data_IF_706307509621
#
_entry.id   IF_706307509621
#
_cell.length_a   1.000
_cell.length_b   1.000
_cell.length_c   1.000
_cell.angle_alpha   90.00
_cell.angle_beta   90.00
_cell.angle_gamma   90.00
#
_symmetry.space_group_name_H-M   'P 1'
#
loop_
_entity.id
_entity.type
_entity.pdbx_description
1 polymer ?
#
# COMPACT_ATOMS: atom_id res chain seq x y z
N UNK A 1 -38.25 -70.95 -9.60
CA UNK A 1 -37.02 -71.49 -8.36
C UNK A 1 -36.17 -70.49 -8.45
N UNK A 2 -35.83 -68.76 -7.93
CA UNK A 2 -34.86 -68.64 -8.16
C UNK A 2 -34.21 -68.83 -6.32
N UNK A 3 -32.47 -69.09 -6.48
CA UNK A 3 -31.97 -69.46 -5.12
C UNK A 3 -31.24 -68.22 -4.76
N UNK A 4 -31.23 -67.22 -3.35
CA UNK A 4 -30.52 -66.59 -2.87
C UNK A 4 -29.27 -66.71 -2.92
N UNK A 5 -28.40 -65.37 -1.82
CA UNK A 5 -28.52 -64.56 -0.96
C UNK A 5 -27.41 -63.82 -1.15
N UNK A 6 -27.24 -62.72 -0.49
CA UNK A 6 -26.23 -62.38 0.47
C UNK A 6 -26.55 -60.21 0.74
N UNK A 7 -26.68 -60.41 1.93
CA UNK A 7 -27.02 -59.04 3.03
C UNK A 7 -25.55 -58.45 2.73
N UNK A 8 -26.39 -56.96 3.18
CA UNK A 8 -25.34 -56.22 4.12
C UNK A 8 -26.54 -55.17 4.33
N UNK A 9 -26.55 -54.77 6.03
CA UNK A 9 -27.12 -53.65 6.36
C UNK A 9 -26.43 -52.60 5.67
N UNK A 10 -26.79 -51.01 6.43
CA UNK A 10 -27.18 -50.65 7.10
C UNK A 10 -27.00 -48.67 7.21
N UNK A 11 -27.66 -48.21 8.19
CA UNK A 11 -27.88 -46.90 8.43
C UNK A 11 -28.63 -45.76 7.48
N UNK A 12 -29.53 -45.52 7.76
CA UNK A 12 -29.94 -43.83 7.97
C UNK A 12 -29.11 -42.98 8.52
N UNK A 13 -28.21 -41.82 8.15
CA UNK A 13 -27.55 -40.89 8.94
C UNK A 13 -28.01 -39.47 8.10
N UNK A 14 -28.43 -38.46 8.81
CA UNK A 14 -28.95 -37.83 8.23
C UNK A 14 -27.62 -36.36 8.47
N UNK A 15 -27.35 -36.09 7.53
CA UNK A 15 -25.98 -34.90 8.15
C UNK A 15 -26.63 -33.60 7.90
N UNK A 16 -27.28 -32.83 8.37
CA UNK A 16 -27.43 -31.40 8.81
C UNK A 16 -26.24 -31.21 9.46
N UNK A 17 -25.23 -30.50 8.38
CA UNK A 17 -24.12 -29.68 9.21
C UNK A 17 -24.48 -27.92 8.20
N UNK A 18 -25.02 -27.47 9.27
CA UNK A 18 -24.81 -25.66 9.59
C UNK A 18 -24.03 -25.28 8.34
N UNK A 19 -24.75 -23.82 8.50
CA UNK A 19 -24.72 -22.72 7.65
C UNK A 19 -23.34 -22.36 8.29
N UNK A 20 -22.39 -21.83 8.30
CA UNK A 20 -21.51 -20.90 8.07
C UNK A 20 -21.48 -19.75 6.76
N UNK A 21 -22.91 -18.73 6.87
CA UNK A 21 -22.85 -18.06 6.17
C UNK A 21 -21.60 -16.90 6.43
N UNK A 22 -20.48 -17.11 5.64
CA UNK A 22 -19.36 -16.13 5.53
C UNK A 22 -20.04 -14.47 5.69
N UNK A 23 -20.37 -13.99 6.99
CA UNK A 23 -20.06 -12.85 7.26
C UNK A 23 -19.37 -11.92 6.18
N UNK A 24 -20.11 -11.50 5.51
CA UNK A 24 -19.66 -10.63 4.91
C UNK A 24 -18.18 -9.23 5.48
N UNK A 25 -17.18 -9.93 5.34
CA UNK A 25 -16.32 -8.83 6.16
C UNK A 25 -16.38 -7.57 5.52
N UNK A 26 -16.74 -6.61 6.44
CA UNK A 26 -16.98 -5.34 6.42
C UNK A 26 -16.48 -4.79 5.35
N UNK A 27 -17.19 -3.42 4.21
CA UNK A 27 -16.40 -3.50 2.71
C UNK A 27 -15.45 -2.70 3.51
N UNK A 28 -14.21 -2.82 3.15
CA UNK A 28 -12.75 -2.15 3.41
C UNK A 28 -12.67 -0.12 2.92
N UNK A 29 -12.69 0.82 2.71
CA UNK A 29 -12.49 1.60 2.42
C UNK A 29 -11.34 2.44 2.47
N UNK A 30 -11.26 3.25 1.74
CA UNK A 30 -10.00 4.21 1.84
C UNK A 30 -10.32 5.87 2.16
N UNK A 31 -9.80 6.06 3.09
CA UNK A 31 -9.92 7.62 3.98
C UNK A 31 -8.12 7.71 3.70
N UNK A 32 -8.36 9.40 3.56
CA UNK A 32 -7.41 10.43 3.71
C UNK A 32 -7.34 11.29 5.11
N UNK A 33 -6.64 11.05 6.55
CA UNK A 33 -6.42 11.73 7.74
C UNK A 33 -5.65 12.83 7.44
N UNK A 34 -6.09 14.16 7.20
CA UNK A 34 -5.19 15.38 7.62
C UNK A 34 -5.02 15.71 9.13
N UNK A 35 -3.94 15.55 9.59
CA UNK A 35 -3.55 15.95 10.98
C UNK A 35 -2.12 16.78 10.93
N UNK A 36 -1.74 17.70 12.10
CA UNK A 36 -0.83 18.23 12.51
C UNK A 36 1.00 16.78 12.43
N UNK A 37 1.14 17.14 12.07
CA UNK A 37 2.52 16.62 12.02
C UNK A 37 2.78 15.49 13.87
N UNK A 38 3.09 16.47 14.29
CA UNK A 38 2.93 16.08 15.82
C UNK A 38 2.46 15.07 16.52
N UNK A 39 1.10 14.58 15.88
CA UNK A 39 -0.10 14.10 15.95
C UNK A 39 0.22 12.49 15.51
N UNK A 40 1.08 12.80 13.76
CA UNK A 40 1.53 11.47 13.27
C UNK A 40 2.22 11.32 13.58
N UNK A 41 3.20 11.55 14.67
CA UNK A 41 4.41 11.57 15.67
C UNK A 41 5.42 11.57 14.66
N UNK A 42 5.48 12.94 13.91
CA UNK A 42 6.94 13.39 13.23
C UNK A 42 7.05 15.00 13.74
N UNK A 43 8.20 15.06 13.87
CA UNK A 43 8.48 16.30 13.56
C UNK A 43 8.41 17.58 12.24
N UNK A 44 9.37 18.40 11.64
CA UNK A 44 8.76 19.04 10.48
C UNK A 44 9.64 18.19 9.81
N UNK A 45 9.67 17.76 8.50
CA UNK A 45 10.78 17.17 7.83
C UNK A 45 11.46 18.80 6.32
N UNK A 46 12.32 18.37 6.12
CA UNK A 46 13.26 19.19 5.03
C UNK A 46 12.25 19.75 4.03
N UNK A 47 11.06 18.90 3.83
CA UNK A 47 10.76 18.97 2.70
C UNK A 47 9.50 18.18 2.70
N UNK A 48 8.34 18.07 1.69
CA UNK A 48 6.75 17.12 1.41
C UNK A 48 8.39 15.57 1.51
N UNK A 49 8.05 14.76 2.42
CA UNK A 49 8.10 12.84 2.48
C UNK A 49 6.93 12.95 2.31
N UNK A 50 6.99 11.26 1.30
CA UNK A 50 6.07 10.28 1.35
C UNK A 50 6.66 8.62 2.26
N UNK A 51 6.09 8.43 3.18
CA UNK A 51 6.52 7.52 4.22
C UNK A 51 5.76 6.39 4.25
N UNK A 52 6.81 4.77 3.54
CA UNK A 52 5.57 3.81 3.72
C UNK A 52 6.35 2.71 4.71
N UNK A 53 5.54 2.44 5.70
CA UNK A 53 6.53 1.30 6.66
C UNK A 53 6.03 -0.09 6.34
N UNK A 54 7.18 -1.02 6.18
CA UNK A 54 7.14 -2.25 5.30
C UNK A 54 8.02 -3.42 6.70
N UNK A 55 6.76 -3.98 7.09
CA UNK A 55 7.34 -5.11 8.26
C UNK A 55 8.10 -5.88 7.13
N UNK A 56 9.15 -6.43 8.10
CA UNK A 56 10.21 -7.37 8.06
C UNK A 56 10.03 -8.81 9.05
N UNK A 57 10.53 -10.15 8.45
CA UNK A 57 10.28 -11.29 9.62
C UNK A 57 11.25 -10.40 11.12
N UNK A 58 12.20 -9.59 10.90
CA UNK A 58 13.16 -9.27 12.33
C UNK A 58 13.14 -7.20 11.76
N UNK A 59 12.22 -7.08 12.33
CA UNK A 59 11.56 -5.51 12.77
C UNK A 59 11.17 -4.94 11.07
N UNK A 60 11.63 -3.53 10.72
CA UNK A 60 10.71 -2.70 9.98
C UNK A 60 11.81 -1.82 9.25
N UNK A 61 11.55 -1.73 7.57
CA UNK A 61 11.59 -1.12 7.00
C UNK A 61 11.12 0.58 6.33
N UNK A 62 11.33 0.99 6.55
CA UNK A 62 10.90 2.75 6.20
C UNK A 62 11.46 3.17 4.90
N UNK A 63 10.41 2.92 4.16
CA UNK A 63 11.05 3.58 2.31
C UNK A 63 10.31 5.20 2.43
N UNK A 64 10.85 5.96 2.24
CA UNK A 64 11.27 7.67 2.52
C UNK A 64 11.38 7.99 1.11
N UNK A 65 10.48 8.59 0.24
CA UNK A 65 10.18 9.08 -1.21
C UNK A 65 10.26 10.82 -1.39
N UNK A 66 11.61 11.37 -1.86
CA UNK A 66 11.74 12.80 -1.58
C UNK A 66 11.76 13.62 -3.03
N UNK A 67 12.12 14.98 -3.14
CA UNK A 67 13.03 15.36 -4.06
C UNK A 67 13.86 15.50 -4.72
N UNK A 68 14.22 15.36 -5.70
CA UNK A 68 16.07 14.09 -5.63
C UNK A 68 17.20 14.99 -4.87
N UNK A 69 16.88 16.01 -4.67
CA UNK A 69 17.69 17.51 -4.19
C UNK A 69 18.25 17.35 -2.56
N UNK A 70 17.04 16.29 -1.96
CA UNK A 70 16.70 16.46 -0.28
C UNK A 70 17.00 15.23 0.48
N UNK A 71 17.23 14.10 -0.13
CA UNK A 71 17.42 12.76 0.46
C UNK A 71 18.71 12.92 1.99
N UNK A 72 19.93 13.57 1.70
CA UNK A 72 20.75 13.63 2.89
C UNK A 72 19.94 14.75 4.22
N UNK A 73 19.33 15.35 3.40
CA UNK A 73 18.41 16.37 4.75
C UNK A 73 17.04 15.32 5.47
N UNK A 74 16.80 14.56 4.73
CA UNK A 74 15.84 13.68 4.84
C UNK A 74 16.19 12.68 6.22
N UNK A 75 16.78 12.01 5.61
CA UNK A 75 17.88 11.26 5.96
C UNK A 75 18.22 11.68 7.69
N UNK A 76 18.53 12.99 7.81
CA UNK A 76 19.28 13.49 8.95
C UNK A 76 17.78 13.67 9.83
N UNK A 77 17.26 14.10 9.11
CA UNK A 77 16.07 14.10 9.67
C UNK A 77 15.36 13.25 10.67
N UNK A 78 15.41 12.24 9.94
CA UNK A 78 15.22 10.86 10.51
C UNK A 78 16.11 9.73 11.79
N UNK A 79 17.12 10.19 11.40
CA UNK A 79 18.38 10.04 12.64
C UNK A 79 17.83 10.61 13.92
N UNK A 80 17.02 11.52 14.44
CA UNK A 80 16.06 11.84 15.38
C UNK A 80 15.44 10.32 15.71
N UNK A 81 14.74 9.93 15.51
CA UNK A 81 14.03 8.63 15.36
C UNK A 81 14.71 6.98 15.57
N UNK A 82 16.33 7.41 15.62
CA UNK A 82 16.90 6.59 16.60
C UNK A 82 16.97 4.99 15.40
N UNK A 83 16.82 5.20 14.24
CA UNK A 83 16.98 4.07 13.04
C UNK A 83 18.14 3.42 13.29
N UNK A 84 18.13 1.88 13.10
CA UNK A 84 19.78 1.19 12.97
C UNK A 84 20.89 1.22 11.84
N UNK A 85 20.05 1.65 10.72
CA UNK A 85 20.51 2.13 9.73
C UNK A 85 19.82 3.10 8.26
N UNK A 86 20.04 4.29 7.66
CA UNK A 86 19.75 4.30 6.90
C UNK A 86 20.33 4.26 5.46
N UNK A 87 19.76 3.95 4.45
CA UNK A 87 20.20 3.96 2.76
C UNK A 87 19.44 5.20 2.15
N UNK A 88 20.70 5.34 1.53
CA UNK A 88 20.16 6.44 0.16
C UNK A 88 20.02 5.54 -1.30
N UNK A 89 18.96 5.06 -1.67
CA UNK A 89 19.03 4.76 -2.96
C UNK A 89 20.01 5.34 -4.14
N UNK A 90 20.96 4.08 -4.78
CA UNK A 90 21.71 5.21 -6.03
C UNK A 90 21.13 5.20 -6.86
N UNK A 91 21.08 6.36 -8.03
CA UNK A 91 20.56 6.10 -9.38
C UNK A 91 19.20 7.38 -9.19
N UNK A 92 18.82 7.09 -10.08
CA UNK A 92 17.24 8.76 -10.51
C UNK A 92 16.30 8.40 -9.91
N UNK A 93 15.38 9.29 -10.26
CA UNK A 93 13.94 9.84 -9.29
C UNK A 93 12.92 9.22 -9.03
N UNK A 94 12.10 9.50 -8.13
CA UNK A 94 12.29 10.55 -7.19
C UNK A 94 13.32 9.54 -6.02
N UNK A 95 14.02 10.44 -5.66
CA UNK A 95 15.23 9.59 -4.50
C UNK A 95 14.34 8.96 -3.44
N UNK A 96 14.77 7.63 -3.35
CA UNK A 96 14.48 6.98 -2.13
C UNK A 96 15.39 6.28 -1.64
N UNK A 97 14.99 6.55 -0.21
CA UNK A 97 15.77 6.35 1.72
C UNK A 97 14.95 5.14 2.22
N UNK A 98 15.60 4.42 2.75
CA UNK A 98 15.41 3.33 3.56
C UNK A 98 15.82 3.77 4.65
N UNK A 99 15.04 3.27 5.95
CA UNK A 99 15.63 3.29 7.41
C UNK A 99 15.35 2.13 7.45
N UNK A 100 15.94 1.34 8.47
CA UNK A 100 15.49 0.51 9.13
C UNK A 100 15.55 0.47 10.57
N UNK A 101 14.62 -0.50 11.18
CA UNK A 101 14.96 -0.57 12.95
C UNK A 101 14.09 -1.76 12.89
N UNK A 102 14.67 -1.95 14.27
CA UNK A 102 14.60 -3.59 15.03
C UNK A 102 13.13 -3.32 15.94
N UNK A 103 13.05 -2.21 16.14
CA UNK A 103 11.38 -2.06 17.10
C UNK A 103 11.00 0.03 16.52
N UNK A 104 10.21 -0.48 16.06
CA UNK A 104 9.66 1.06 15.57
C UNK A 104 9.21 2.11 17.02
N UNK A 105 9.87 3.45 16.65
CA UNK A 105 8.59 4.15 18.17
C UNK A 105 7.77 4.05 18.40
N UNK A 106 7.55 4.24 19.81
CA UNK A 106 6.46 3.72 20.10
C UNK A 106 4.29 4.20 19.47
N UNK A 107 4.88 5.84 19.25
CA UNK A 107 4.13 6.42 18.51
C UNK A 107 3.83 6.16 17.02
N UNK A 108 4.65 4.93 16.51
CA UNK A 108 4.71 4.68 15.10
C UNK A 108 3.82 3.66 15.63
N UNK A 109 4.02 2.38 15.92
CA UNK A 109 3.91 1.54 16.20
C UNK A 109 2.43 1.26 16.39
N UNK A 110 1.94 2.43 17.52
CA UNK A 110 0.67 2.06 18.17
C UNK A 110 -0.23 2.68 16.77
N UNK A 111 0.20 3.79 16.28
CA UNK A 111 -0.66 4.15 14.79
C UNK A 111 -0.65 3.22 13.69
N UNK A 112 0.60 2.41 13.68
CA UNK A 112 0.07 0.83 12.51
C UNK A 112 -0.41 0.06 13.25
N UNK A 113 -0.47 -0.29 14.14
CA UNK A 113 -1.80 -1.30 14.89
C UNK A 113 -3.14 -0.93 14.96
N UNK A 114 -3.59 0.65 14.93
CA UNK A 114 -4.84 0.64 15.08
C UNK A 114 -5.58 0.91 13.60
N UNK A 115 -4.44 1.01 12.36
CA UNK A 115 -5.51 1.02 10.93
C UNK A 115 -4.22 0.35 10.01
N UNK A 116 -4.78 -0.23 8.98
CA UNK A 116 -4.00 -1.00 7.40
C UNK A 116 -3.53 0.91 6.91
N UNK A 117 -2.38 1.11 7.51
CA UNK A 117 -1.92 2.80 7.28
C UNK A 117 -0.82 2.11 5.43
N UNK A 118 -1.25 2.64 4.44
CA UNK A 118 -0.69 2.11 2.70
C UNK A 118 0.51 3.49 2.65
N UNK A 119 0.24 4.51 3.44
CA UNK A 119 1.24 5.29 3.19
C UNK A 119 0.66 6.80 4.28
N UNK A 120 1.94 7.92 4.75
CA UNK A 120 2.23 8.90 5.26
C UNK A 120 2.86 10.14 4.06
N UNK A 121 2.33 10.73 4.01
CA UNK A 121 2.94 12.43 3.74
C UNK A 121 2.75 13.19 4.23
N UNK A 122 4.22 13.64 4.95
CA UNK A 122 4.66 14.47 5.81
C UNK A 122 4.95 16.19 5.16
N UNK A 123 4.66 16.75 5.39
CA UNK A 123 4.84 18.54 4.96
C UNK A 123 5.66 18.87 5.62
N UNK A 124 6.92 20.04 5.36
CA UNK A 124 7.74 20.74 5.76
C UNK A 124 6.81 21.98 6.22
N UNK A 125 5.63 22.33 6.11
CA UNK A 125 4.53 23.40 6.91
C UNK A 125 3.86 22.51 8.09
N UNK A 126 4.19 21.26 8.66
CA UNK A 126 3.70 21.25 10.01
C UNK A 126 2.28 20.45 9.64
N UNK A 127 2.33 19.71 8.65
CA UNK A 127 1.00 19.08 8.10
C UNK A 127 0.98 17.38 7.57
N UNK A 128 0.52 16.67 8.27
CA UNK A 128 0.81 15.22 7.71
C UNK A 128 -0.41 14.45 6.94
N UNK A 129 -0.74 14.05 6.37
CA UNK A 129 -2.11 13.39 5.41
C UNK A 129 -1.93 11.55 5.94
N UNK A 130 -2.44 10.72 6.95
CA UNK A 130 -2.43 9.43 6.70
C UNK A 130 -3.27 8.60 5.58
N UNK A 131 -3.04 7.84 5.00
CA UNK A 131 -3.66 7.32 3.97
C UNK A 131 -3.61 5.95 4.29
N UNK A 132 -5.49 5.49 4.68
CA UNK A 132 -5.49 4.30 5.25
C UNK A 132 -6.72 3.69 4.15
N UNK A 133 -6.29 2.58 4.43
CA UNK A 133 -7.68 1.46 3.66
C UNK A 133 -7.82 0.20 4.60
N UNK A 134 -8.69 0.09 5.04
CA UNK A 134 -9.11 -0.55 6.31
C UNK A 134 -10.73 -0.49 6.43
N UNK A 135 -11.24 -1.56 7.31
CA UNK A 135 -12.90 -0.98 7.50
C UNK A 135 -12.77 0.38 8.37
N UNK A 136 -14.63 0.77 8.08
CA UNK A 136 -15.20 1.76 8.40
C UNK A 136 -14.85 1.81 10.30
N UNK A 137 -14.90 0.62 10.99
CA UNK A 137 -14.71 0.90 12.45
C UNK A 137 -13.29 1.04 12.69
N UNK A 138 -12.13 0.29 12.14
CA UNK A 138 -11.31 0.30 12.25
C UNK A 138 -10.44 1.95 12.07
N UNK A 139 -10.79 2.72 11.05
CA UNK A 139 -10.74 3.94 10.77
C UNK A 139 -11.35 4.94 11.55
N UNK A 140 -12.78 4.49 12.27
CA UNK A 140 -13.50 5.88 13.33
C UNK A 140 -12.81 5.12 14.89
N UNK A 141 -11.57 4.22 14.86
CA UNK A 141 -11.41 3.53 16.21
C UNK A 141 -9.69 5.02 16.14
N UNK A 142 -8.70 4.60 14.83
CA UNK A 142 -7.88 5.47 14.53
C UNK A 142 -8.74 7.21 14.81
N UNK A 143 -9.31 7.59 13.92
CA UNK A 143 -9.94 9.14 13.81
C UNK A 143 -10.27 9.45 15.52
N UNK A 144 -10.78 8.64 16.54
CA UNK A 144 -11.03 8.92 17.78
C UNK A 144 -9.89 9.22 18.10
N UNK A 145 -9.03 7.98 18.52
CA UNK A 145 -7.55 8.22 19.26
C UNK A 145 -7.14 9.51 18.69
N UNK A 146 -6.80 9.38 17.87
CA UNK A 146 -6.06 10.94 17.11
C UNK A 146 -6.77 12.31 17.58
N UNK A 147 -8.11 12.42 17.53
CA UNK A 147 -8.90 13.26 18.38
C UNK A 147 -8.34 14.06 19.55
N UNK A 148 -8.10 12.73 20.37
CA UNK A 148 -7.53 12.74 21.93
C UNK A 148 -6.52 13.44 22.47
N UNK A 149 -5.68 13.62 20.97
CA UNK A 149 -4.48 14.38 21.02
C UNK A 149 -4.52 15.55 20.12
N UNK A 150 -5.44 15.81 19.23
CA UNK A 150 -5.63 17.13 18.28
C UNK A 150 -6.52 16.93 18.19
N UNK A 151 -7.44 18.67 17.85
CA UNK A 151 -8.64 18.72 17.47
C UNK A 151 -8.66 19.07 16.12
N UNK A 152 -7.47 19.03 15.21
CA UNK A 152 -7.35 19.37 14.08
C UNK A 152 -7.14 18.26 12.90
N UNK A 153 -7.82 17.47 13.59
CA UNK A 153 -7.95 16.04 12.57
C UNK A 153 -9.16 16.38 11.37
N UNK A 154 -8.96 15.43 10.36
CA UNK A 154 -9.99 16.20 9.07
C UNK A 154 -9.99 14.84 8.10
N UNK A 155 -10.95 14.17 8.54
CA UNK A 155 -10.88 12.89 7.31
C UNK A 155 -11.96 13.16 5.95
N UNK A 156 -11.60 12.50 5.02
CA UNK A 156 -11.91 12.75 3.62
C UNK A 156 -11.55 11.41 2.84
N UNK A 157 -13.23 11.73 2.25
CA UNK A 157 -13.24 10.24 1.17
C UNK A 157 -11.99 10.53 0.26
N UNK A 158 -11.32 9.25 -0.29
CA UNK A 158 -10.57 9.22 -1.39
C UNK A 158 -11.40 8.62 -2.41
N UNK A 159 -11.35 9.58 -3.46
CA UNK A 159 -11.63 8.87 -4.77
C UNK A 159 -10.82 7.83 -5.22
N UNK A 160 -10.90 6.13 -5.27
CA UNK A 160 -10.24 5.63 -5.65
C UNK A 160 -10.13 5.53 -6.84
N UNK A 161 -8.68 6.08 -6.76
CA UNK A 161 -7.62 6.08 -8.63
C UNK A 161 -7.88 4.75 -9.35
N UNK A 162 -7.53 4.73 -10.51
CA UNK A 162 -7.80 3.31 -10.98
C UNK A 162 -6.95 2.31 -10.00
N UNK A 163 -8.03 1.23 -10.06
CA UNK A 163 -7.80 0.19 -8.61
C UNK A 163 -6.95 -0.37 -8.44
N UNK A 164 -6.19 -0.73 -7.44
CA UNK A 164 -5.09 -1.27 -7.48
C UNK A 164 -4.81 -2.51 -8.35
N UNK A 165 -3.94 -2.79 -8.95
CA UNK A 165 -3.73 -3.60 -10.06
C UNK A 165 -4.41 -5.03 -10.05
N UNK A 166 -4.85 -5.36 -9.06
CA UNK A 166 -5.49 -7.00 -8.36
C UNK A 166 -4.25 -7.74 -8.40
N UNK A 167 -3.13 -7.16 -7.65
CA UNK A 167 -2.15 -7.72 -7.05
C UNK A 167 -2.58 -8.78 -5.91
N UNK A 168 -2.04 -10.09 -5.55
CA UNK A 168 -3.11 -10.98 -4.27
C UNK A 168 -1.88 -10.25 -3.37
N UNK A 169 -2.36 -10.60 -2.08
CA UNK A 169 -1.40 -10.63 -1.07
C UNK A 169 -0.13 -11.14 -1.02
N UNK A 170 -0.26 -12.42 -1.09
CA UNK A 170 1.59 -13.15 -1.31
C UNK A 170 2.10 -12.21 -2.72
N UNK A 171 1.58 -11.27 -3.43
CA UNK A 171 2.47 -11.02 -4.98
C UNK A 171 3.05 -9.31 -4.04
N UNK A 172 1.83 -8.76 -3.57
CA UNK A 172 2.48 -7.55 -2.54
C UNK A 172 3.10 -7.82 -1.42
N UNK A 173 2.98 -9.03 -0.87
CA UNK A 173 3.99 -9.06 0.14
C UNK A 173 5.34 -9.40 -0.74
N UNK A 174 5.78 -10.14 -1.64
CA UNK A 174 7.19 -10.23 -2.00
C UNK A 174 7.23 -8.87 -3.20
N UNK A 175 6.66 -8.24 -3.73
CA UNK A 175 6.86 -6.87 -3.92
C UNK A 175 7.34 -5.97 -2.87
N UNK A 176 6.87 -6.06 -1.68
CA UNK A 176 6.82 -5.28 -0.95
C UNK A 176 8.32 -5.24 0.23
N UNK A 177 8.66 -6.18 0.20
CA UNK A 177 10.18 -6.77 0.17
C UNK A 177 11.14 -6.75 -1.12
N UNK A 178 11.22 -6.84 -1.99
CA UNK A 178 11.99 -6.48 -3.00
C UNK A 178 12.28 -5.60 -3.54
N UNK A 179 11.16 -4.11 -2.88
CA UNK A 179 11.35 -2.24 -2.56
C UNK A 179 11.79 -2.42 -1.86
N UNK A 180 11.61 -2.94 -0.45
CA UNK A 180 12.22 -2.96 1.39
C UNK A 180 13.72 -3.20 0.64
N UNK A 181 14.15 -4.11 0.12
CA UNK A 181 15.62 -4.60 -0.19
C UNK A 181 16.42 -4.01 -0.85
N UNK A 182 15.41 -3.36 -1.85
CA UNK A 182 16.77 -2.07 -3.07
C UNK A 182 16.77 -2.89 -4.27
N UNK A 183 16.13 -3.91 -5.02
CA UNK A 183 16.00 -5.26 -5.49
C UNK A 183 15.50 -4.39 -7.05
N UNK A 184 14.81 -3.56 -6.84
CA UNK A 184 14.95 -2.32 -7.95
C UNK A 184 16.11 -1.03 -8.24
N UNK A 185 16.65 -1.30 -6.92
CA UNK A 185 17.31 -0.12 -7.45
C UNK A 185 18.67 0.16 -8.34
N UNK A 186 19.39 0.88 -8.89
CA UNK A 186 20.94 0.78 -10.06
C UNK A 186 21.43 1.46 -9.01
N UNK A 187 22.72 0.74 -8.76
CA UNK A 187 22.89 -0.87 -8.98
C UNK A 187 21.91 -1.20 -8.27
N UNK A 188 21.12 -2.45 -7.80
CA UNK A 188 20.73 -3.35 -7.09
C UNK A 188 20.96 -3.55 -6.00
N UNK A 189 20.67 -3.35 -4.61
CA UNK A 189 21.78 -3.35 -3.22
C UNK A 189 21.09 -4.89 -3.09
N UNK A 190 20.04 -5.65 -3.38
CA UNK A 190 20.20 -7.29 -3.52
C UNK A 190 19.37 -7.65 -4.52
N UNK A 191 20.13 -9.17 -4.96
CA UNK A 191 19.95 -9.94 -6.26
C UNK A 191 18.77 -11.17 -5.88
N UNK A 192 18.14 -11.16 -7.05
CA UNK A 192 16.96 -11.92 -6.97
C UNK A 192 17.05 -13.67 -6.09
N UNK A 193 18.63 -13.77 -6.29
CA UNK A 193 18.51 -15.01 -5.11
C UNK A 193 18.51 -14.58 -3.73
N UNK A 194 19.22 -13.96 -3.12
CA UNK A 194 19.09 -13.27 -2.11
C UNK A 194 17.44 -13.06 -1.52
N UNK A 195 16.91 -12.51 -2.48
CA UNK A 195 15.33 -12.36 -2.11
C UNK A 195 14.36 -13.48 -2.11
N UNK A 196 14.98 -15.05 -3.05
CA UNK A 196 14.62 -15.75 -2.50
C UNK A 196 14.73 -17.06 -1.58
N UNK A 197 16.07 -16.52 -0.90
CA UNK A 197 16.71 -17.17 0.58
C UNK A 197 15.90 -16.27 1.62
N UNK A 198 15.57 -15.12 1.57
CA UNK A 198 14.77 -14.73 2.48
C UNK A 198 13.22 -15.16 2.85
N UNK A 199 12.95 -15.39 1.62
CA UNK A 199 11.28 -15.78 1.24
C UNK A 199 10.96 -17.02 1.66
N UNK A 200 12.41 -18.03 1.53
CA UNK A 200 12.67 -19.56 2.02
C UNK A 200 11.73 -19.73 0.66
N UNK A 201 12.01 -19.37 -0.63
CA UNK A 201 11.51 -20.10 -1.76
C UNK A 201 12.54 -20.34 -3.16
N UNK A 202 12.23 -20.92 -4.44
CA UNK A 202 12.83 -21.36 -5.26
C UNK A 202 13.17 -19.54 -5.85
N UNK A 203 14.30 -19.34 -6.44
CA UNK A 203 14.58 -18.10 -7.45
C UNK A 203 13.49 -18.32 -8.73
N UNK A 204 13.02 -19.55 -9.10
CA UNK A 204 12.13 -19.70 -10.29
C UNK A 204 11.04 -19.60 -9.59
N UNK A 205 10.40 -19.16 -8.50
CA UNK A 205 9.06 -18.79 -8.07
C UNK A 205 9.17 -17.71 -7.31
N UNK A 206 9.90 -16.86 -7.18
CA UNK A 206 10.03 -15.72 -6.47
C UNK A 206 10.15 -14.57 -8.18
N UNK A 207 10.92 -15.14 -9.15
CA UNK A 207 10.89 -14.88 -10.36
C UNK A 207 9.36 -14.57 -11.00
N UNK A 208 8.69 -15.78 -10.95
CA UNK A 208 7.40 -15.89 -11.41
C UNK A 208 6.27 -15.08 -10.95
N UNK A 209 6.75 -15.04 -9.33
CA UNK A 209 5.82 -14.14 -8.54
C UNK A 209 5.63 -12.70 -8.88
N UNK A 210 7.19 -12.03 -8.73
CA UNK A 210 7.21 -10.74 -9.53
C UNK A 210 7.04 -10.70 -10.40
N UNK A 211 7.18 -11.37 -11.73
CA UNK A 211 6.85 -11.34 -13.52
C UNK A 211 5.16 -11.31 -12.79
N UNK A 212 4.57 -11.86 -12.82
CA UNK A 212 3.30 -11.69 -12.43
C UNK A 212 2.42 -10.62 -11.90
N UNK A 213 3.18 -10.25 -10.61
CA UNK A 213 2.65 -8.87 -10.27
C UNK A 213 3.16 -7.49 -10.80
N UNK A 214 4.13 -7.69 -11.50
CA UNK A 214 4.67 -6.46 -12.73
C UNK A 214 3.89 -6.06 -13.62
N UNK A 215 3.94 -7.27 -14.15
CA UNK A 215 2.82 -7.32 -15.04
C UNK A 215 1.57 -6.71 -15.34
N UNK A 216 0.71 -6.92 -14.20
CA UNK A 216 -0.47 -6.50 -13.35
C UNK A 216 -0.25 -5.04 -13.25
N UNK A 217 0.73 -4.57 -12.83
CA UNK A 217 0.54 -3.22 -12.06
C UNK A 217 0.93 -2.38 -13.58
N UNK A 218 1.78 -2.99 -14.57
CA UNK A 218 2.46 -2.50 -15.39
C UNK A 218 0.87 -2.26 -16.70
N UNK A 219 0.43 -3.43 -16.82
CA UNK A 219 -1.29 -3.47 -17.29
C UNK A 219 -2.28 -2.66 -16.76
N UNK A 220 -2.66 -2.21 -15.52
CA UNK A 220 -3.38 -1.47 -14.85
C UNK A 220 -2.76 -0.05 -14.97
N UNK A 221 -1.80 0.31 -14.64
CA UNK A 221 -1.05 1.28 -15.01
C UNK A 221 -1.03 2.34 -16.75
N UNK A 222 -0.86 1.20 -17.83
CA UNK A 222 -1.53 1.69 -18.90
C UNK A 222 -2.67 1.64 -19.22
N UNK A 223 -3.45 0.77 -18.70
CA UNK A 223 -4.67 1.31 -19.03
C UNK A 223 -5.28 2.48 -18.38
N UNK A 224 -5.08 2.50 -17.05
CA UNK A 224 -5.52 3.92 -17.02
C UNK A 224 -4.69 5.03 -17.45
N UNK A 225 -3.63 5.57 -18.04
CA UNK A 225 -2.89 6.65 -18.54
C UNK A 225 -3.64 6.40 -19.84
N UNK A 226 -4.51 5.08 -20.52
CA UNK A 226 -4.86 5.57 -21.99
C UNK A 226 -6.24 6.01 -21.63
N UNK A 227 -7.38 5.36 -20.76
CA UNK A 227 -8.05 6.21 -20.28
C UNK A 227 -7.99 7.55 -20.46
N UNK A 228 -6.86 8.27 -19.55
CA UNK A 228 -7.35 9.51 -19.32
C UNK A 228 -6.65 10.41 -20.34
N UNK A 229 -5.91 9.74 -21.47
CA UNK A 229 -5.57 10.34 -22.65
C UNK A 229 -7.03 10.57 -23.58
N UNK A 230 -8.06 9.54 -23.76
CA UNK A 230 -9.14 9.11 -24.53
C UNK A 230 -10.20 10.10 -24.07
N UNK A 231 -10.02 10.10 -22.87
CA UNK A 231 -11.29 11.18 -22.09
C UNK A 231 -10.75 12.73 -22.51
N UNK A 232 -9.48 13.20 -22.31
CA UNK A 232 -8.93 14.54 -22.76
C UNK A 232 -9.33 14.90 -24.28
N UNK A 233 -8.80 13.75 -25.25
CA UNK A 233 -8.80 14.12 -26.61
C UNK A 233 -10.34 14.08 -27.15
N UNK A 234 -11.68 13.32 -26.20
CA UNK A 234 -12.93 12.94 -26.25
C UNK A 234 -13.83 15.06 -26.11
N UNK A 235 -13.47 15.03 -24.86
CA UNK A 235 -13.68 16.44 -24.48
C UNK A 235 -13.17 17.59 -25.26
N UNK A 236 -11.77 17.39 -25.81
CA UNK A 236 -11.00 18.28 -26.68
C UNK A 236 -11.91 18.83 -27.69
N UNK A 237 -12.45 17.33 -28.62
CA UNK A 237 -13.24 17.65 -30.18
C UNK A 237 -14.37 17.88 -29.47
N UNK A 238 -14.63 17.52 -28.43
CA UNK A 238 -16.37 17.84 -27.73
C UNK A 238 -16.29 20.00 -27.82
N UNK A 239 -15.28 20.04 -27.39
CA UNK A 239 -15.42 21.73 -26.88
C UNK A 239 -15.00 22.64 -28.49
N UNK A 240 -14.13 21.39 -29.33
CA UNK A 240 -14.06 22.64 -30.55
C UNK A 240 -14.98 22.37 -31.47
N UNK A 241 -15.91 20.95 -31.09
CA UNK A 241 -17.25 20.48 -31.99
C UNK A 241 -18.14 21.92 -31.67
N UNK A 242 -18.28 22.15 -30.50
CA UNK A 242 -19.19 23.46 -29.71
C UNK A 242 -19.16 24.77 -30.41
N UNK A 243 -17.71 24.82 -30.36
CA UNK A 243 -17.65 26.62 -30.75
C UNK A 243 -17.21 26.86 -32.13
N UNK A 244 -17.77 25.54 -33.35
CA UNK A 244 -17.89 25.45 -34.52
C UNK A 244 -20.34 26.17 -34.83
N UNK A 245 -20.38 26.24 -34.10
CA UNK A 245 -21.77 26.87 -34.51
C UNK A 245 -21.37 27.81 -34.98
N UNK A 246 -21.86 28.02 -36.26
CA UNK A 246 -22.35 29.55 -36.62
C UNK A 246 -23.19 30.47 -35.91
N UNK A 247 -23.40 31.64 -35.12
CA UNK A 247 -23.77 32.69 -35.23
C UNK A 247 -24.53 33.44 -36.46
N UNK A 248 -25.30 32.44 -36.83
CA UNK A 248 -26.41 32.65 -37.83
C UNK A 248 -27.25 34.22 -37.35
N UNK A 249 -27.34 35.15 -38.09
CA UNK A 249 -27.65 36.46 -38.35
C UNK A 249 -28.24 36.43 -38.97
#
# INVERSE_FOLDING_TARGET
MPTRSSSAETSEETDGEDGVGRIPSEPVVEKRVDLPCRAAGFTTPPCKVQLKFLQEDEGWTLVATTPPAKPPKVAQWLEDRDPVSIHIAPGLSPKVLRANFDELPTDWEALLTMADIRFIEVNPGGAASIFVEDTSARIEELVSSLEEETADVRVREMQSGPREAGVTARQQEILSLAVAHGYYEIPHNLTLRDLAEKLDLSVGTVSQLLRRAEARIITSYVDAVSESRWERESIRESIETLDLAPSDV
#
